data_IF_969901098272
#
_entry.id   IF_969901098272
#
_cell.length_a   1.000
_cell.length_b   1.000
_cell.length_c   1.000
_cell.angle_alpha   90.00
_cell.angle_beta   90.00
_cell.angle_gamma   90.00
#
_symmetry.space_group_name_H-M   'P 1'
#
loop_
_entity.id
_entity.type
_entity.pdbx_description
1 polymer ?
#
# COMPACT_ATOMS: atom_id res chain seq x y z
N UNK A 1 -20.61 5.82 2.15
CA UNK A 1 -18.95 5.34 2.03
C UNK A 1 -18.43 5.05 0.62
N UNK A 2 -18.18 5.97 -0.36
CA UNK A 2 -17.93 5.60 -1.44
C UNK A 2 -16.55 4.12 -1.38
N UNK A 3 -16.87 3.05 -1.86
CA UNK A 3 -15.19 2.44 -1.86
C UNK A 3 -14.65 3.19 -2.84
N UNK A 4 -12.86 3.25 -2.77
CA UNK A 4 -12.56 3.36 -4.04
C UNK A 4 -12.61 2.85 -5.47
N UNK A 5 -13.56 1.40 -5.08
CA UNK A 5 -13.82 0.88 -6.41
C UNK A 5 -14.59 1.82 -6.98
N UNK A 6 -16.02 2.53 -6.47
CA UNK A 6 -16.94 2.62 -7.21
C UNK A 6 -16.31 4.38 -8.13
N UNK A 7 -15.28 4.67 -7.57
CA UNK A 7 -14.73 6.24 -8.00
C UNK A 7 -13.34 5.38 -9.30
N UNK A 8 -12.96 4.76 -9.19
CA UNK A 8 -12.44 3.75 -9.96
C UNK A 8 -13.17 3.32 -11.08
N UNK A 9 -13.91 2.74 -11.17
CA UNK A 9 -14.95 2.17 -12.19
C UNK A 9 -15.82 3.72 -13.27
N UNK A 10 -15.80 4.86 -12.54
CA UNK A 10 -15.81 5.76 -13.26
C UNK A 10 -14.92 6.77 -14.02
N UNK A 11 -14.22 6.49 -13.75
CA UNK A 11 -12.60 7.24 -14.20
C UNK A 11 -12.00 6.34 -15.66
N UNK A 12 -12.58 5.29 -15.79
CA UNK A 12 -12.13 4.58 -16.73
C UNK A 12 -13.00 4.60 -18.06
N UNK A 13 -14.43 5.00 -18.11
CA UNK A 13 -15.05 5.46 -18.55
C UNK A 13 -14.60 6.87 -19.51
N UNK A 14 -14.15 7.63 -19.00
CA UNK A 14 -13.32 8.68 -19.43
C UNK A 14 -12.20 8.61 -20.36
N UNK A 15 -12.45 9.16 -21.64
CA UNK A 15 -11.33 8.75 -22.57
C UNK A 15 -9.92 9.46 -21.55
N UNK A 16 -9.16 8.87 -22.24
CA UNK A 16 -7.68 9.13 -21.24
C UNK A 16 -6.50 10.12 -22.25
N UNK A 17 -6.04 10.86 -21.93
CA UNK A 17 -4.90 11.55 -22.75
C UNK A 17 -3.61 10.72 -22.19
N UNK A 18 -2.87 10.09 -22.65
CA UNK A 18 -1.61 9.47 -22.75
C UNK A 18 -0.55 10.76 -21.52
N UNK A 19 -0.40 10.28 -20.10
CA UNK A 19 1.13 11.13 -20.10
C UNK A 19 1.93 10.92 -20.22
N UNK A 20 3.11 11.69 -20.68
CA UNK A 20 4.52 11.71 -20.49
C UNK A 20 5.03 11.64 -19.11
N UNK A 21 5.51 11.20 -18.14
CA UNK A 21 6.23 10.98 -17.15
C UNK A 21 7.22 10.16 -16.89
N UNK A 22 8.47 10.03 -17.60
CA UNK A 22 9.49 9.60 -16.83
C UNK A 22 10.34 10.49 -16.73
N UNK A 23 10.75 10.87 -15.20
CA UNK A 23 12.21 11.27 -14.92
C UNK A 23 13.06 10.52 -14.01
N UNK A 24 14.21 10.95 -14.49
CA UNK A 24 15.63 10.24 -14.12
C UNK A 24 15.95 10.26 -12.64
N UNK A 25 17.53 9.72 -12.17
CA UNK A 25 17.55 9.96 -10.91
C UNK A 25 18.12 9.06 -10.25
N UNK A 26 18.87 7.74 -9.59
CA UNK A 26 20.11 8.10 -9.88
C UNK A 26 20.55 6.77 -9.09
N UNK A 27 21.06 5.83 -10.11
CA UNK A 27 22.32 4.69 -10.11
C UNK A 27 22.75 4.05 -11.18
N UNK A 28 23.74 3.94 -11.50
CA UNK A 28 24.90 4.21 -12.60
C UNK A 28 23.85 2.84 -13.13
N UNK A 29 23.25 3.02 -14.55
CA UNK A 29 21.87 1.87 -15.23
C UNK A 29 21.89 2.59 -16.67
N UNK A 30 22.83 2.09 -17.58
CA UNK A 30 22.55 2.27 -18.91
C UNK A 30 21.88 0.58 -19.21
N UNK A 31 22.40 -0.21 -19.17
CA UNK A 31 21.73 -1.52 -19.07
C UNK A 31 21.11 -1.87 -18.42
N UNK A 32 20.73 -1.47 -17.37
CA UNK A 32 19.25 -1.56 -17.19
C UNK A 32 17.52 -1.21 -16.82
N UNK A 33 18.19 -0.05 -17.62
CA UNK A 33 17.47 1.03 -18.07
C UNK A 33 16.67 0.55 -19.48
N UNK A 34 17.28 -0.53 -20.56
CA UNK A 34 16.58 -0.97 -21.70
C UNK A 34 16.02 -1.78 -21.44
N UNK A 35 16.64 -2.72 -20.62
CA UNK A 35 16.16 -4.57 -20.40
C UNK A 35 14.39 -4.20 -19.50
N UNK A 36 14.32 -2.65 -18.64
CA UNK A 36 13.12 -2.34 -18.09
C UNK A 36 12.31 -1.97 -18.54
N UNK A 37 12.74 -0.99 -19.84
CA UNK A 37 11.74 -0.25 -21.05
C UNK A 37 11.46 -1.61 -21.78
N UNK A 38 12.02 -2.30 -22.17
CA UNK A 38 11.33 -3.40 -22.86
C UNK A 38 10.42 -4.19 -22.24
N UNK A 39 10.45 -4.48 -20.90
CA UNK A 39 9.63 -5.13 -20.27
C UNK A 39 8.32 -4.48 -20.01
N UNK A 40 8.75 -2.94 -19.85
CA UNK A 40 7.41 -2.02 -19.63
C UNK A 40 6.45 -2.45 -20.88
N UNK A 41 7.37 -2.16 -22.64
CA UNK A 41 6.53 -2.64 -23.42
C UNK A 41 5.74 -3.81 -23.74
N UNK A 42 6.41 -4.46 -23.21
CA UNK A 42 5.75 -6.17 -23.33
C UNK A 42 4.31 -5.77 -22.69
N UNK A 43 4.11 -5.79 -21.12
CA UNK A 43 3.54 -5.39 -20.38
C UNK A 43 2.09 -4.72 -20.99
N UNK A 44 3.20 -3.54 -22.02
CA UNK A 44 1.72 -2.37 -21.82
C UNK A 44 1.16 -2.68 -23.16
N UNK A 45 1.21 -3.50 -23.87
CA UNK A 45 1.06 -4.54 -24.70
C UNK A 45 0.32 -5.72 -24.90
N UNK A 46 0.25 -6.36 -24.00
CA UNK A 46 0.32 -7.65 -23.08
C UNK A 46 -1.33 -7.41 -22.29
N UNK A 47 -1.30 -6.09 -21.56
CA UNK A 47 -2.74 -5.54 -21.29
C UNK A 47 -3.24 -4.59 -21.99
N UNK A 48 -2.92 -3.84 -22.84
CA UNK A 48 -3.25 -3.31 -23.53
C UNK A 48 -4.68 -4.42 -24.58
N UNK A 49 -4.07 -5.82 -25.56
CA UNK A 49 -4.76 -6.67 -26.13
C UNK A 49 -5.48 -7.81 -25.12
N UNK A 50 -6.64 -7.79 -24.97
CA UNK A 50 -7.26 -8.41 -24.27
C UNK A 50 -7.01 -10.51 -24.30
N UNK A 51 -6.80 -10.75 -23.42
CA UNK A 51 -6.09 -11.90 -22.66
C UNK A 51 -4.88 -11.94 -22.10
N UNK A 52 -5.01 -11.77 -20.76
CA UNK A 52 -3.45 -12.93 -19.42
C UNK A 52 -3.96 -13.96 -18.97
N UNK A 53 -3.20 -14.86 -18.75
CA UNK A 53 -3.59 -15.83 -17.68
C UNK A 53 -2.45 -16.16 -17.32
N UNK A 54 -3.05 -16.37 -15.70
CA UNK A 54 -2.26 -16.46 -14.90
C UNK A 54 -0.76 -16.77 -15.07
N UNK A 55 -1.08 -18.07 -15.91
CA UNK A 55 0.34 -18.64 -15.87
C UNK A 55 1.61 -17.42 -16.91
N UNK A 56 0.54 -16.89 -17.40
CA UNK A 56 1.42 -15.47 -18.57
C UNK A 56 2.18 -14.31 -17.58
N UNK A 57 1.47 -14.05 -16.60
CA UNK A 57 1.81 -12.77 -15.57
C UNK A 57 3.09 -13.65 -14.63
N UNK A 58 3.02 -14.92 -14.04
CA UNK A 58 3.69 -15.76 -13.33
C UNK A 58 5.45 -15.67 -14.35
N UNK A 59 5.12 -16.05 -15.81
CA UNK A 59 6.26 -16.47 -16.48
C UNK A 59 7.20 -14.65 -16.33
N UNK A 60 5.90 -13.74 -16.97
CA UNK A 60 7.00 -12.17 -17.29
C UNK A 60 7.46 -11.74 -15.82
N UNK A 61 7.11 -12.26 -14.34
CA UNK A 61 7.51 -11.84 -13.20
C UNK A 61 9.39 -12.29 -12.94
N UNK A 62 9.08 -13.63 -13.34
CA UNK A 62 10.29 -14.97 -12.94
C UNK A 62 11.52 -13.97 -13.72
N UNK A 63 11.69 -14.21 -15.05
CA UNK A 63 12.19 -13.48 -16.32
C UNK A 63 12.85 -12.06 -16.34
N UNK A 64 11.52 -11.46 -15.52
CA UNK A 64 12.05 -9.71 -14.90
C UNK A 64 13.13 -10.11 -14.23
N UNK A 65 13.16 -11.23 -13.29
CA UNK A 65 13.67 -11.01 -12.18
C UNK A 65 15.36 -11.32 -12.62
N UNK A 66 15.66 -12.68 -13.44
CA UNK A 66 16.41 -13.17 -14.37
C UNK A 66 17.29 -11.90 -14.47
N UNK A 67 17.01 -11.08 -15.59
CA UNK A 67 17.31 -9.93 -16.47
C UNK A 67 17.58 -8.94 -14.96
N UNK A 68 17.37 -8.77 -14.10
CA UNK A 68 17.28 -7.39 -13.02
C UNK A 68 18.71 -8.18 -12.39
N UNK A 69 19.01 -8.92 -12.02
CA UNK A 69 20.15 -9.68 -11.33
C UNK A 69 21.19 -10.79 -11.77
N UNK A 70 22.27 -9.87 -11.91
CA UNK A 70 23.38 -10.39 -12.92
C UNK A 70 23.96 -11.83 -12.52
N UNK A 71 23.54 -11.96 -10.62
CA UNK A 71 24.23 -13.25 -10.76
C UNK A 71 22.91 -14.60 -10.98
N UNK A 72 21.68 -13.76 -11.75
CA UNK A 72 21.26 -15.45 -12.34
C UNK A 72 21.05 -15.19 -13.52
N UNK A 73 21.94 -14.77 -14.37
CA UNK A 73 21.72 -14.44 -15.83
C UNK A 73 21.98 -15.97 -16.55
N UNK A 74 22.68 -16.34 -15.66
CA UNK A 74 23.02 -17.53 -16.47
C UNK A 74 22.30 -19.02 -15.66
N UNK A 75 21.24 -19.07 -15.01
CA UNK A 75 20.53 -20.06 -14.77
C UNK A 75 19.70 -20.22 -15.67
N UNK A 76 18.99 -21.83 -15.57
CA UNK A 76 18.37 -22.08 -16.47
C UNK A 76 17.09 -21.57 -16.45
N UNK A 77 15.93 -21.49 -16.71
CA UNK A 77 14.90 -21.11 -16.69
C UNK A 77 13.97 -22.13 -15.11
N UNK A 78 14.10 -23.13 -15.42
CA UNK A 78 13.73 -24.22 -14.47
C UNK A 78 14.36 -23.97 -13.15
N UNK A 79 15.09 -23.04 -12.73
CA UNK A 79 15.38 -22.45 -11.54
C UNK A 79 14.23 -21.65 -10.94
N UNK A 80 13.66 -21.26 -12.40
CA UNK A 80 12.99 -20.23 -11.35
C UNK A 80 11.39 -20.50 -11.23
N UNK A 81 10.42 -19.91 -9.89
CA UNK A 81 9.29 -20.37 -10.16
C UNK A 81 8.42 -18.77 -9.83
N UNK A 82 6.80 -18.52 -10.10
CA UNK A 82 6.44 -17.74 -9.70
C UNK A 82 5.12 -18.15 -9.86
N UNK A 83 4.49 -17.26 -8.16
CA UNK A 83 2.77 -17.34 -7.57
C UNK A 83 2.35 -16.36 -7.34
N UNK A 84 1.10 -16.26 -7.72
CA UNK A 84 0.25 -15.07 -7.14
C UNK A 84 -0.12 -14.97 -5.87
N UNK A 85 0.43 -13.79 -5.24
CA UNK A 85 -0.12 -13.87 -3.65
C UNK A 85 -1.32 -12.86 -3.39
N UNK A 86 -2.13 -13.57 -2.64
CA UNK A 86 -2.90 -12.60 -2.38
C UNK A 86 -3.14 -11.64 -0.85
N UNK A 87 -3.28 -10.52 -1.09
CA UNK A 87 -2.94 -9.60 0.15
C UNK A 87 -2.63 -8.12 0.08
N UNK A 88 -4.24 -8.05 0.37
CA UNK A 88 -4.60 -6.67 0.48
C UNK A 88 -6.21 -6.19 -0.33
N UNK A 89 -6.43 -4.94 -0.14
CA UNK A 89 -7.90 -4.84 -0.69
C UNK A 89 -7.71 -4.15 -2.05
N UNK A 90 -6.71 -3.87 -2.56
CA UNK A 90 -5.93 -3.15 -3.93
C UNK A 90 -5.83 -4.57 -4.43
N UNK A 91 -6.31 -5.57 -4.19
CA UNK A 91 -6.24 -6.76 -5.42
C UNK A 91 -7.54 -7.07 -6.29
N UNK A 92 -8.06 -5.89 -6.41
CA UNK A 92 -9.37 -6.74 -7.39
C UNK A 92 -8.81 -7.16 -8.75
N UNK A 93 -9.50 -8.77 -8.84
CA UNK A 93 -9.61 -9.31 -9.87
C UNK A 93 -10.46 -8.40 -10.85
N UNK A 94 -11.31 -7.85 -11.96
CA UNK A 94 -12.13 -7.70 -12.50
C UNK A 94 -12.71 -8.75 -13.36
N UNK A 95 -13.48 -9.58 -12.98
CA UNK A 95 -14.25 -10.70 -13.85
C UNK A 95 -15.08 -9.92 -14.62
N UNK A 96 -15.32 -9.42 -15.89
CA UNK A 96 -15.88 -8.95 -16.50
C UNK A 96 -16.18 -10.52 -17.17
N UNK A 97 -17.43 -10.72 -17.53
CA UNK A 97 -17.91 -11.93 -18.40
C UNK A 97 -16.92 -12.77 -19.77
N UNK A 98 -15.55 -12.01 -20.02
CA UNK A 98 -14.95 -12.34 -20.70
C UNK A 98 -13.25 -11.67 -20.48
N UNK A 99 -13.25 -11.07 -19.54
CA UNK A 99 -11.79 -10.11 -19.49
C UNK A 99 -11.36 -10.23 -17.51
N UNK A 100 -10.25 -10.46 -17.44
CA UNK A 100 -9.68 -9.96 -16.41
C UNK A 100 -8.48 -9.32 -16.62
N UNK A 101 -9.05 -7.69 -15.43
CA UNK A 101 -8.27 -6.59 -15.69
C UNK A 101 -7.92 -6.78 -13.51
N UNK A 102 -6.45 -7.10 -14.16
CA UNK A 102 -5.26 -6.90 -12.36
C UNK A 102 -5.27 -5.20 -12.38
N UNK A 103 -6.01 -5.06 -10.95
CA UNK A 103 -5.43 -3.03 -10.48
C UNK A 103 -4.60 -3.47 -9.61
N UNK A 104 -4.03 -4.29 -8.96
CA UNK A 104 -2.27 -4.86 -8.82
C UNK A 104 -2.40 -6.42 -8.75
N UNK A 105 -0.88 -7.05 -8.98
CA UNK A 105 -0.28 -8.25 -9.10
C UNK A 105 0.65 -8.32 -8.19
N UNK A 106 0.64 -9.32 -7.60
CA UNK A 106 1.62 -9.10 -6.57
C UNK A 106 2.27 -10.72 -6.51
N UNK A 107 3.52 -10.77 -7.38
CA UNK A 107 4.21 -12.02 -7.38
C UNK A 107 4.99 -12.53 -6.51
N UNK A 108 5.45 -13.58 -6.27
CA UNK A 108 6.06 -14.41 -4.91
C UNK A 108 6.86 -15.05 -6.24
N UNK A 109 8.02 -14.28 -6.77
CA UNK A 109 9.44 -15.31 -7.29
C UNK A 109 10.09 -15.79 -6.59
N UNK A 110 10.51 -17.24 -6.87
CA UNK A 110 11.54 -18.04 -6.18
C UNK A 110 12.43 -18.43 -6.77
N UNK A 111 13.83 -18.14 -6.46
CA UNK A 111 14.98 -18.60 -7.32
C UNK A 111 15.80 -19.49 -6.82
N UNK A 112 16.06 -20.40 -7.32
CA UNK A 112 16.66 -22.00 -6.58
C UNK A 112 18.36 -21.83 -6.99
N UNK A 113 19.77 -21.75 -6.34
CA UNK A 113 20.49 -21.85 -7.12
C UNK A 113 21.30 -23.17 -7.16
N UNK A 114 22.20 -23.18 -8.33
CA UNK A 114 23.09 -24.81 -8.31
C UNK A 114 22.98 -25.13 -6.82
N UNK A 115 23.61 -23.96 -6.08
CA UNK A 115 24.26 -24.64 -4.77
C UNK A 115 22.63 -25.59 -3.34
N UNK A 116 21.25 -25.12 -4.33
CA UNK A 116 20.40 -25.79 -3.84
C UNK A 116 19.71 -24.56 -2.69
N UNK A 117 20.08 -23.01 -2.67
CA UNK A 117 19.62 -22.30 -1.79
C UNK A 117 18.69 -21.66 -2.49
N UNK A 118 17.53 -21.67 -1.69
CA UNK A 118 16.46 -20.48 -2.13
C UNK A 118 16.21 -18.86 -1.86
N UNK A 119 16.14 -18.34 -2.66
CA UNK A 119 16.02 -16.77 -2.87
C UNK A 119 14.89 -16.50 -3.30
N UNK A 120 13.55 -16.14 -1.99
CA UNK A 120 12.03 -15.50 -2.42
C UNK A 120 12.30 -14.08 -2.59
N UNK A 121 11.14 -13.26 -3.63
CA UNK A 121 11.40 -12.08 -3.67
C UNK A 121 9.59 -11.77 -4.15
N UNK A 122 9.51 -10.51 -3.82
CA UNK A 122 8.09 -9.95 -4.13
C UNK A 122 8.09 -9.41 -5.87
N UNK A 123 7.38 -9.26 -6.47
CA UNK A 123 7.29 -8.34 -8.06
C UNK A 123 5.57 -7.40 -7.56
N UNK A 124 5.89 -6.68 -6.87
CA UNK A 124 4.61 -5.69 -7.20
C UNK A 124 4.54 -4.69 -8.86
N UNK A 125 3.35 -5.08 -9.53
CA UNK A 125 3.07 -4.65 -10.29
C UNK A 125 1.47 -3.23 -10.08
N UNK A 126 2.25 -2.05 -10.95
CA UNK A 126 0.75 -1.11 -10.61
C UNK A 126 -0.25 -1.63 -12.00
N UNK A 127 -1.15 -1.63 -11.83
CA UNK A 127 -2.14 -1.67 -12.59
C UNK A 127 -2.73 -0.51 -13.27
N UNK A 128 -3.48 -0.40 -14.70
CA UNK A 128 -3.72 0.97 -14.70
C UNK A 128 -4.47 2.27 -14.10
N UNK A 129 -4.55 3.15 -14.31
CA UNK A 129 -5.28 4.31 -13.45
C UNK A 129 -5.23 4.23 -12.37
N UNK A 130 -3.82 4.04 -11.27
CA UNK A 130 -3.83 4.25 -10.11
C UNK A 130 -3.47 5.40 -9.05
N UNK A 131 -2.85 6.36 -10.48
CA UNK A 131 -2.39 7.33 -9.96
C UNK A 131 -3.73 8.16 -10.24
N UNK A 132 -4.78 8.19 -10.34
CA UNK A 132 -6.15 8.98 -9.62
C UNK A 132 -6.61 9.12 -8.38
N UNK A 133 -6.03 7.68 -7.46
CA UNK A 133 -6.47 7.78 -6.40
C UNK A 133 -4.67 7.77 -5.19
N UNK A 134 -3.47 7.04 -5.53
CA UNK A 134 -2.38 6.97 -5.51
C UNK A 134 -1.15 8.22 -6.14
N UNK A 135 -0.69 8.65 -5.31
CA UNK A 135 0.15 9.63 -5.38
C UNK A 135 1.95 8.93 -5.80
N UNK A 136 2.40 8.09 -6.81
CA UNK A 136 3.01 7.34 -7.09
C UNK A 136 4.68 8.03 -6.78
N UNK A 137 4.99 9.33 -6.89
CA UNK A 137 6.28 9.91 -6.92
C UNK A 137 6.39 10.14 -5.25
N UNK A 138 5.50 10.35 -4.50
CA UNK A 138 5.80 10.48 -3.43
C UNK A 138 5.58 9.01 -2.71
N UNK A 139 4.81 7.63 -3.28
CA UNK A 139 5.39 6.72 -2.51
C UNK A 139 6.97 5.90 -2.67
N UNK A 140 7.10 6.15 -4.18
CA UNK A 140 8.26 5.44 -4.45
C UNK A 140 9.48 6.56 -3.58
N UNK A 141 9.32 7.94 -3.73
CA UNK A 141 10.36 8.81 -2.68
C UNK A 141 10.56 7.91 -1.35
N UNK A 142 9.09 7.94 -0.70
CA UNK A 142 8.61 7.22 1.12
C UNK A 142 9.43 6.12 0.98
N UNK A 143 8.88 4.74 -0.07
CA UNK A 143 9.72 3.44 0.40
C UNK A 143 11.05 3.57 0.43
N UNK A 144 11.64 4.10 -0.75
CA UNK A 144 13.62 4.41 -0.38
C UNK A 144 13.48 4.76 1.33
N UNK A 145 13.04 5.44 2.10
CA UNK A 145 13.49 6.33 3.21
C UNK A 145 13.00 4.93 4.57
N UNK A 146 11.83 4.55 4.14
CA UNK A 146 10.62 3.55 5.20
C UNK A 146 11.44 2.29 4.83
N UNK A 147 12.26 1.95 3.80
CA UNK A 147 13.10 0.49 3.45
C UNK A 147 14.37 0.82 4.40
N UNK A 148 14.93 1.89 4.40
CA UNK A 148 16.00 1.99 5.02
C UNK A 148 15.93 2.29 6.18
N UNK A 149 14.58 2.65 6.80
CA UNK A 149 14.48 2.49 8.02
C UNK A 149 14.07 1.39 9.06
N UNK A 150 14.22 0.42 8.34
CA UNK A 150 13.82 -0.95 8.62
C UNK A 150 12.11 -1.26 8.13
N UNK A 151 11.25 -0.15 7.74
CA UNK A 151 9.71 -0.98 7.62
C UNK A 151 9.69 -1.08 6.42
N UNK A 152 8.71 -2.40 6.29
CA UNK A 152 8.31 -3.31 4.95
C UNK A 152 9.57 -3.81 4.48
N UNK A 153 9.13 -4.70 3.18
CA UNK A 153 10.86 -5.29 2.36
C UNK A 153 11.22 -4.36 1.88
N UNK A 154 12.79 -4.94 1.70
CA UNK A 154 14.01 -4.30 1.31
C UNK A 154 13.58 -4.03 -0.15
N UNK A 155 13.85 -2.91 -0.60
CA UNK A 155 13.59 -2.18 -2.00
C UNK A 155 14.88 -2.44 -2.98
N UNK A 156 14.75 -3.95 -3.80
CA UNK A 156 15.55 -4.73 -4.72
C UNK A 156 15.50 -3.87 -5.86
N UNK A 157 14.59 -3.61 -6.83
CA UNK A 157 14.23 -3.00 -7.71
C UNK A 157 13.38 -2.06 -8.28
N UNK A 158 12.96 -0.71 -9.26
CA UNK A 158 12.11 -0.24 -9.28
C UNK A 158 12.05 -0.17 -10.86
N UNK A 159 10.89 -0.81 -11.34
CA UNK A 159 10.65 -0.33 -13.28
C UNK A 159 9.56 0.11 -13.07
N UNK A 160 9.30 0.45 -14.53
CA UNK A 160 8.00 1.68 -14.79
C UNK A 160 6.85 1.72 -14.46
N UNK A 161 6.46 0.39 -14.32
CA UNK A 161 5.14 -0.24 -13.66
C UNK A 161 5.42 -1.28 -12.58
N UNK A 162 5.96 -0.58 -12.08
CA UNK A 162 6.14 -1.71 -10.43
C UNK A 162 7.49 -1.73 -9.73
N UNK A 163 7.32 -2.59 -8.56
CA UNK A 163 8.97 -2.64 -7.67
C UNK A 163 9.26 -4.28 -7.26
N UNK A 164 10.55 -4.14 -7.04
CA UNK A 164 10.92 -5.51 -6.64
C UNK A 164 11.86 -5.30 -5.30
N UNK A 165 11.59 -6.06 -4.72
CA UNK A 165 11.53 -5.80 -3.13
C UNK A 165 11.39 -7.50 -2.91
N UNK A 166 12.39 -7.34 -1.68
CA UNK A 166 12.65 -8.85 -0.60
C UNK A 166 11.51 -9.62 -0.29
N UNK A 167 11.26 -10.44 -0.35
CA UNK A 167 10.18 -11.70 0.35
C UNK A 167 10.08 -11.46 2.22
N UNK A 168 9.38 -11.00 2.65
CA UNK A 168 8.95 -11.12 4.27
C UNK A 168 8.57 -12.50 4.50
N UNK A 169 8.86 -13.83 5.00
CA UNK A 169 8.22 -14.52 5.36
C UNK A 169 7.29 -14.17 6.68
N UNK A 170 6.00 -13.89 6.60
CA UNK A 170 5.36 -13.82 7.55
C UNK A 170 3.78 -13.54 7.37
N UNK A 171 2.83 -14.10 8.62
CA UNK A 171 1.28 -14.03 8.34
C UNK A 171 0.99 -13.00 8.91
N UNK A 172 -0.11 -12.54 7.97
CA UNK A 172 -0.96 -11.06 7.53
C UNK A 172 -2.32 -11.37 9.43
N UNK A 173 -1.62 -10.37 9.62
CA UNK A 173 -2.63 -10.01 10.76
C UNK A 173 -4.27 -9.85 10.11
N UNK A 174 -5.34 -10.16 11.23
CA UNK A 174 -6.63 -10.49 11.43
C UNK A 174 -7.24 -9.31 12.08
N UNK A 175 -8.12 -8.23 12.05
CA UNK A 175 -8.79 -7.53 12.92
C UNK A 175 -8.82 -8.14 14.31
N UNK A 176 -9.19 -9.76 14.61
CA UNK A 176 -8.94 -9.97 15.74
C UNK A 176 -7.64 -9.88 16.57
N UNK A 177 -6.31 -10.20 15.98
CA UNK A 177 -5.40 -10.00 16.23
C UNK A 177 -5.13 -8.58 16.96
N UNK A 178 -5.50 -7.64 16.24
CA UNK A 178 -5.56 -6.19 16.98
C UNK A 178 -6.00 -6.10 18.29
N UNK A 179 -6.74 -7.11 19.12
CA UNK A 179 -7.46 -6.67 20.46
C UNK A 179 -6.53 -7.72 20.88
N UNK A 180 -5.72 -8.24 20.99
CA UNK A 180 -4.37 -9.05 21.69
C UNK A 180 -3.60 -7.36 22.37
N UNK A 181 -3.51 -7.77 23.26
CA UNK A 181 -2.70 -6.22 24.35
C UNK A 181 -1.44 -6.68 23.48
N UNK A 182 -0.95 -7.78 23.82
CA UNK A 182 0.62 -7.93 23.76
C UNK A 182 1.11 -7.04 22.31
N UNK A 183 0.32 -7.47 21.09
CA UNK A 183 0.26 -7.15 19.82
C UNK A 183 0.15 -5.70 19.39
N UNK A 184 -0.79 -5.34 20.30
CA UNK A 184 -1.28 -3.66 20.28
C UNK A 184 -0.54 -2.77 20.99
N UNK A 185 0.22 -3.44 21.80
CA UNK A 185 1.73 -2.53 22.19
C UNK A 185 2.70 -2.80 21.40
N UNK A 186 2.81 -3.52 20.67
CA UNK A 186 4.13 -3.90 19.36
C UNK A 186 3.65 -3.17 18.07
N UNK A 187 2.40 -3.20 18.03
CA UNK A 187 2.09 -2.00 16.96
C UNK A 187 1.99 -0.55 17.03
N UNK A 188 2.01 -0.03 18.40
CA UNK A 188 1.63 1.13 19.29
C UNK A 188 3.11 1.74 19.10
N UNK A 189 4.34 1.07 19.37
CA UNK A 189 5.88 0.84 19.40
C UNK A 189 6.38 1.29 18.26
N UNK A 190 6.13 0.29 17.22
CA UNK A 190 6.30 0.52 15.87
C UNK A 190 5.99 1.25 15.39
N UNK A 191 4.62 2.11 15.24
CA UNK A 191 4.15 3.50 15.03
C UNK A 191 4.54 4.39 15.24
N UNK A 192 5.52 4.57 16.69
CA UNK A 192 5.84 5.15 17.19
C UNK A 192 7.19 5.51 17.05
N UNK A 193 7.79 4.68 16.07
CA UNK A 193 9.60 4.56 15.01
C UNK A 193 9.10 5.09 13.98
N UNK A 194 7.62 4.91 12.76
CA UNK A 194 7.48 4.96 11.86
C UNK A 194 7.08 6.11 11.56
N UNK A 195 6.58 6.61 12.77
CA UNK A 195 6.64 8.50 12.89
C UNK A 195 7.44 9.24 12.99
N UNK A 196 8.72 8.74 13.60
CA UNK A 196 9.86 9.19 13.48
C UNK A 196 10.83 9.31 12.16
N UNK A 197 10.28 8.43 11.11
CA UNK A 197 11.13 8.07 9.89
C UNK A 197 10.71 9.83 9.07
N UNK A 198 12.10 10.34 8.54
CA UNK A 198 11.98 12.00 8.39
C UNK A 198 12.13 11.52 6.72
N UNK A 199 11.06 11.97 6.35
CA UNK A 199 10.92 11.66 4.76
C UNK A 199 10.85 13.24 4.01
N UNK A 200 12.18 13.25 2.81
CA UNK A 200 12.26 14.60 2.48
C UNK A 200 11.06 14.85 1.38
N UNK A 201 10.46 16.28 1.62
CA UNK A 201 9.60 17.08 0.68
C UNK A 201 8.78 17.87 1.88
N UNK A 202 7.41 18.44 1.58
CA UNK A 202 6.54 18.92 2.41
C UNK A 202 6.02 18.39 3.33
N UNK A 203 5.97 18.81 4.82
CA UNK A 203 5.49 18.31 5.60
C UNK A 203 4.29 18.96 5.91
N UNK A 204 3.43 19.62 4.77
CA UNK A 204 2.31 20.15 5.06
C UNK A 204 1.01 18.82 5.14
N UNK A 205 0.32 18.76 6.29
CA UNK A 205 -0.96 17.55 6.70
C UNK A 205 -1.43 17.80 4.76
N UNK A 206 -1.65 16.23 4.12
CA UNK A 206 -2.21 15.95 3.25
C UNK A 206 -3.82 15.64 2.96
N UNK A 207 -4.31 15.29 4.31
CA UNK A 207 -5.88 14.62 4.84
C UNK A 207 -6.93 15.43 4.16
N UNK A 208 -6.57 16.64 4.27
CA UNK A 208 -7.85 17.67 3.93
C UNK A 208 -7.50 17.78 2.50
N UNK A 209 -6.27 17.78 1.54
CA UNK A 209 -6.22 17.92 0.31
C UNK A 209 -6.71 16.93 -0.43
N UNK A 210 -6.68 15.57 0.14
CA UNK A 210 -6.97 14.33 -0.26
C UNK A 210 -8.23 14.03 -0.16
N UNK A 211 -9.15 14.24 1.26
CA UNK A 211 -10.27 14.05 1.07
C UNK A 211 -11.32 15.31 0.24
N UNK A 212 -10.82 16.64 -0.23
CA UNK A 212 -11.08 17.47 -0.89
C UNK A 212 -11.07 16.94 -2.40
N UNK A 213 -9.67 16.41 -2.60
CA UNK A 213 -9.81 15.79 -3.62
C UNK A 213 -10.95 14.21 -4.16
N UNK A 214 -11.00 13.84 -3.24
CA UNK A 214 -12.16 12.94 -3.20
C UNK A 214 -13.08 12.91 -3.76
N UNK A 215 -13.95 14.10 -2.65
CA UNK A 215 -15.00 14.59 -2.30
C UNK A 215 -15.29 15.23 -4.00
N UNK A 216 -14.72 15.91 -4.79
CA UNK A 216 -14.45 16.76 -6.13
C UNK A 216 -14.59 15.64 -7.21
N UNK A 217 -13.70 14.45 -7.08
CA UNK A 217 -14.21 12.99 -8.21
C UNK A 217 -15.44 12.90 -7.72
N UNK A 218 -15.95 12.51 -6.42
CA UNK A 218 -16.96 11.73 -6.31
C UNK A 218 -18.11 12.42 -6.43
N UNK A 219 -18.32 13.59 -6.62
CA UNK A 219 -19.65 14.50 -6.33
C UNK A 219 -19.56 14.90 -7.82
N UNK A 220 -18.40 14.30 -9.43
CA UNK A 220 -18.72 14.55 -10.45
C UNK A 220 -18.93 13.15 -11.03
N UNK A 221 -19.12 12.08 -10.50
CA UNK A 221 -19.33 10.85 -11.10
C UNK A 221 -20.61 10.82 -11.57
N UNK A 222 -20.88 9.67 -12.37
CA UNK A 222 -22.16 9.88 -13.12
C UNK A 222 -21.69 7.80 -13.38
N UNK A 223 -23.08 7.39 -13.29
CA UNK A 223 -23.00 5.87 -13.43
C UNK A 223 -24.53 5.67 -14.46
N UNK A 224 -24.17 4.57 -15.42
CA UNK A 224 -25.07 3.93 -16.34
C UNK A 224 -26.38 3.18 -15.67
N UNK A 225 -25.50 2.80 -14.71
CA UNK A 225 -25.83 1.73 -13.52
C UNK A 225 -27.79 2.60 -13.06
N UNK A 226 -28.58 2.05 -13.16
CA UNK A 226 -29.71 2.27 -12.45
C UNK A 226 -29.86 2.54 -11.30
N UNK A 227 -29.34 1.38 -10.61
CA UNK A 227 -29.01 1.09 -9.17
C UNK A 227 -27.95 1.48 -8.23
N UNK A 228 -27.11 1.94 -8.99
CA UNK A 228 -26.16 2.50 -8.41
C UNK A 228 -26.29 4.61 -8.60
N UNK A 229 -27.04 4.59 -9.86
CA UNK A 229 -27.54 5.89 -9.85
C UNK A 229 -28.69 6.53 -8.51
N UNK A 230 -29.44 5.27 -8.42
CA UNK A 230 -29.78 5.90 -7.27
C UNK A 230 -29.58 6.36 -5.85
N UNK A 231 -28.70 5.04 -5.78
CA UNK A 231 -28.12 5.51 -4.63
C UNK A 231 -27.13 6.42 -4.66
N UNK A 232 -26.29 7.08 -5.38
CA UNK A 232 -26.01 8.20 -5.66
C UNK A 232 -26.15 9.48 -5.72
N UNK A 233 -27.85 9.30 -6.55
CA UNK A 233 -28.88 10.54 -6.21
C UNK A 233 -28.90 10.92 -5.00
N UNK A 234 -29.32 10.44 -3.81
CA UNK A 234 -29.90 10.36 -2.45
C UNK A 234 -28.48 10.69 -2.18
N UNK A 235 -27.34 11.01 -2.36
CA UNK A 235 -26.11 11.58 -1.53
C UNK A 235 -26.33 13.17 -1.75
N UNK A 236 -26.35 13.82 -0.26
CA UNK A 236 -26.10 15.50 -0.25
C UNK A 236 -25.15 15.62 -0.56
N UNK A 237 -24.47 16.10 -1.70
CA UNK A 237 -22.86 16.34 -1.54
C UNK A 237 -22.99 17.93 -0.85
N UNK A 238 -23.88 18.18 -0.55
CA UNK A 238 -23.52 20.03 0.11
C UNK A 238 -23.44 19.43 1.42
N UNK A 239 -24.14 19.08 1.97
CA UNK A 239 -24.20 18.24 3.54
C UNK A 239 -22.44 17.86 3.78
N UNK A 240 -22.34 17.07 2.68
CA UNK A 240 -20.92 16.51 2.72
C UNK A 240 -19.75 17.28 2.97
N UNK A 241 -19.63 18.46 2.05
CA UNK A 241 -18.63 19.43 1.92
C UNK A 241 -18.98 20.37 3.39
N UNK A 242 -19.93 20.65 3.92
CA UNK A 242 -20.26 21.33 4.57
C UNK A 242 -19.64 21.25 6.39
N UNK A 243 -20.14 19.35 6.01
CA UNK A 243 -19.26 18.57 6.97
C UNK A 243 -17.48 18.43 7.48
N UNK A 244 -16.81 18.46 5.91
CA UNK A 244 -15.37 18.76 5.80
C UNK A 244 -15.19 19.49 6.09
N UNK A 245 -15.18 21.03 5.78
CA UNK A 245 -14.90 21.94 5.96
C UNK A 245 -15.23 22.42 7.75
N UNK A 246 -16.29 22.14 8.10
CA UNK A 246 -16.19 22.04 9.61
C UNK A 246 -15.56 21.07 10.79
N UNK A 247 -15.34 19.83 10.31
CA UNK A 247 -14.39 18.96 11.28
C UNK A 247 -12.95 19.86 10.61
N UNK A 248 -12.63 20.14 9.53
CA UNK A 248 -11.39 20.84 9.28
C UNK A 248 -10.89 21.97 10.07
N UNK A 249 -12.04 23.38 10.64
CA UNK A 249 -12.08 24.26 10.94
C UNK A 249 -12.10 23.38 12.78
N UNK A 250 -12.77 22.64 12.86
CA UNK A 250 -12.64 22.19 14.67
C UNK A 250 -10.71 21.66 14.73
N UNK A 251 -10.45 21.05 13.74
CA UNK A 251 -9.27 20.05 13.72
C UNK A 251 -7.97 20.94 13.75
N UNK A 252 -8.17 22.39 13.01
CA UNK A 252 -7.15 23.35 13.28
C UNK A 252 -6.88 24.41 14.48
N UNK A 253 -7.30 23.91 15.56
CA UNK A 253 -7.57 24.64 16.59
C UNK A 253 -6.98 23.41 17.48
N UNK A 254 -6.39 22.12 17.22
CA UNK A 254 -6.26 21.09 17.79
C UNK A 254 -4.53 21.54 18.06
N UNK A 255 -4.05 22.05 17.16
CA UNK A 255 -2.27 22.08 16.97
C UNK A 255 -1.44 20.57 17.26
N UNK A 256 -2.09 19.82 16.57
CA UNK A 256 -2.18 18.71 16.36
C UNK A 256 -0.41 18.51 15.72
N UNK A 257 0.50 17.16 16.22
CA UNK A 257 1.85 17.08 15.26
C UNK A 257 2.03 16.58 14.41
N UNK A 258 2.01 17.14 13.27
CA UNK A 258 2.26 16.43 12.22
C UNK A 258 3.86 15.45 11.58
N UNK A 259 3.26 14.24 11.67
CA UNK A 259 4.37 13.45 11.51
C UNK A 259 4.37 12.38 10.14
N UNK A 260 5.21 12.01 9.55
CA UNK A 260 4.89 11.03 8.53
C UNK A 260 3.94 9.92 8.59
N UNK A 261 2.93 10.06 8.58
CA UNK A 261 1.86 8.67 8.55
C UNK A 261 1.72 7.65 7.78
N UNK A 262 1.50 6.14 8.15
CA UNK A 262 1.00 5.67 7.04
C UNK A 262 -0.61 5.56 6.20
N UNK A 263 -1.65 6.16 7.33
CA UNK A 263 -2.69 6.50 6.58
C UNK A 263 -3.81 5.63 6.19
N UNK A 264 -3.47 4.47 5.99
CA UNK A 264 -3.78 2.79 5.71
C UNK A 264 -3.35 1.86 6.69
N UNK A 265 -3.13 2.15 7.92
CA UNK A 265 -2.77 1.21 9.22
C UNK A 265 -3.70 0.08 9.40
N UNK A 266 -4.85 -1.16 8.20
CA UNK A 266 -5.46 -1.81 8.85
C UNK A 266 -4.81 -3.42 8.96
N UNK A 267 -5.61 -4.29 9.27
CA UNK A 267 -4.68 -5.66 9.58
C UNK A 267 -4.04 -6.34 8.53
N UNK A 268 -4.57 -6.05 7.89
CA UNK A 268 -3.93 -6.45 6.47
C UNK A 268 -2.71 -5.75 5.83
N UNK A 269 -2.33 -4.37 6.60
CA UNK A 269 -1.02 -3.80 5.97
C UNK A 269 0.06 -4.26 7.47
N UNK A 270 -0.30 -5.37 8.17
CA UNK A 270 0.31 -5.82 9.83
C UNK A 270 0.79 -7.01 9.54
N UNK A 271 2.04 -7.38 9.41
CA UNK A 271 2.37 -8.55 8.56
C UNK A 271 3.48 -9.16 10.15
N UNK A 272 3.16 -10.20 10.55
CA UNK A 272 3.98 -10.79 11.62
C UNK A 272 4.87 -11.79 11.32
N UNK A 273 6.17 -12.09 11.23
CA UNK A 273 6.85 -12.96 11.74
C UNK A 273 7.17 -13.63 12.77
N UNK A 274 6.44 -14.72 13.37
CA UNK A 274 6.37 -15.42 14.54
C UNK A 274 7.63 -15.70 15.01
N UNK A 275 8.47 -16.64 14.70
CA UNK A 275 9.82 -17.37 14.66
C UNK A 275 10.76 -16.11 14.92
N UNK A 276 10.76 -14.89 14.48
CA UNK A 276 11.71 -13.89 14.74
C UNK A 276 11.10 -13.16 15.55
N UNK A 277 9.46 -12.92 15.97
CA UNK A 277 8.79 -12.04 16.90
C UNK A 277 8.85 -10.79 16.29
N UNK A 278 8.92 -10.93 14.79
CA UNK A 278 9.58 -9.50 14.22
C UNK A 278 7.70 -8.67 13.24
N UNK A 279 7.80 -7.67 13.58
CA UNK A 279 6.31 -7.04 13.38
C UNK A 279 6.54 -6.18 12.09
N UNK A 280 5.96 -6.05 10.78
CA UNK A 280 6.71 -5.38 9.79
C UNK A 280 5.20 -4.47 9.75
N UNK A 281 5.57 -3.01 8.99
CA UNK A 281 4.31 -2.66 8.05
C UNK A 281 4.31 -2.61 7.14
N UNK A 282 3.57 -2.05 5.86
CA UNK A 282 3.65 -2.98 4.27
C UNK A 282 2.47 -1.56 3.77
N UNK A 283 2.71 -1.54 3.04
CA UNK A 283 1.90 -1.05 2.04
C UNK A 283 1.50 0.46 1.96
N UNK A 284 2.61 1.64 1.58
CA UNK A 284 2.79 2.79 1.93
C UNK A 284 2.27 3.63 1.09
N UNK A 285 1.22 2.86 0.30
CA UNK A 285 0.43 4.33 -0.90
C UNK A 285 -0.22 5.15 -0.69
N UNK A 286 -0.69 5.09 0.31
CA UNK A 286 -1.32 6.42 1.52
C UNK A 286 -0.20 6.92 2.43
N UNK A 287 1.20 6.52 2.26
CA UNK A 287 2.63 7.11 3.17
C UNK A 287 2.09 9.00 3.07
N UNK A 288 1.99 9.77 3.76
CA UNK A 288 2.39 11.41 3.66
C UNK A 288 2.58 11.96 5.05
N UNK A 289 3.30 12.88 5.01
CA UNK A 289 2.67 13.73 5.91
C UNK A 289 1.50 13.86 6.55
N UNK A 290 1.08 13.95 7.45
CA UNK A 290 -0.11 13.83 8.37
C UNK A 290 -0.16 14.27 9.78
N UNK A 291 -1.54 14.35 10.20
CA UNK A 291 -1.59 14.31 11.72
C UNK A 291 -1.73 13.22 12.11
N UNK A 292 -0.99 13.07 13.35
CA UNK A 292 -0.56 11.63 14.25
C UNK A 292 -1.73 11.19 14.77
N UNK A 293 -2.84 12.17 15.25
CA UNK A 293 -4.33 11.81 15.39
C UNK A 293 -4.79 10.69 14.40
N UNK A 294 -4.86 11.32 13.47
CA UNK A 294 -5.18 10.87 11.85
C UNK A 294 -4.79 9.28 11.99
N UNK A 295 -3.77 9.06 12.10
CA UNK A 295 -3.26 7.66 11.51
C UNK A 295 -3.90 6.91 12.72
N UNK A 296 -3.63 7.28 14.09
CA UNK A 296 -4.02 6.11 14.96
C UNK A 296 -5.49 6.17 15.05
N UNK A 297 -6.30 7.02 15.05
CA UNK A 297 -7.81 7.15 15.05
C UNK A 297 -8.01 6.36 13.50
N UNK A 298 -7.86 6.26 12.57
CA UNK A 298 -7.86 5.52 11.50
C UNK A 298 -7.50 3.77 11.80
N UNK A 299 -6.24 3.67 12.64
CA UNK A 299 -6.35 2.55 12.98
C UNK A 299 -7.09 1.37 14.05
N UNK A 300 -7.67 2.50 15.19
CA UNK A 300 -9.14 2.30 16.17
C UNK A 300 -10.11 1.38 14.98
N UNK A 301 -10.87 2.84 13.82
CA UNK A 301 -11.63 2.09 12.81
C UNK A 301 -11.95 0.69 12.15
N UNK A 302 -10.09 0.24 12.07
CA UNK A 302 -9.59 -1.01 11.44
C UNK A 302 -9.94 -2.19 12.56
N UNK A 303 -10.12 -2.07 13.65
CA UNK A 303 -11.22 -3.43 14.63
C UNK A 303 -12.26 -3.43 13.81
N UNK A 304 -12.92 -2.52 13.39
CA UNK A 304 -14.13 -3.33 13.26
C UNK A 304 -14.10 -4.15 11.81
N UNK A 305 -13.21 -4.18 10.79
CA UNK A 305 -12.73 -5.31 9.90
C UNK A 305 -13.66 -4.61 8.51
N UNK A 306 -13.59 -5.44 7.68
CA UNK A 306 -14.81 -4.73 6.31
C UNK A 306 -15.82 -4.81 6.87
N UNK A 307 -16.73 -5.79 7.46
CA UNK A 307 -18.16 -5.83 8.05
C UNK A 307 -18.57 -4.83 8.73
N UNK A 308 -17.31 -3.28 9.43
CA UNK A 308 -17.80 -2.57 10.02
C UNK A 308 -18.35 -2.50 11.10
N UNK A 309 -18.24 -4.03 11.54
CA UNK A 309 -18.51 -3.98 13.47
C UNK A 309 -17.96 -3.18 14.32
N UNK A 310 -18.88 -1.92 14.02
CA UNK A 310 -17.97 -0.88 14.80
C UNK A 310 -18.31 -1.14 17.17
N UNK A 311 -18.71 -2.19 17.81
CA UNK A 311 -18.77 -3.03 18.16
C UNK A 311 -17.57 -3.46 19.08
N UNK A 312 -16.66 -3.70 17.62
CA UNK A 312 -15.09 -3.93 17.77
C UNK A 312 -14.30 -2.78 18.27
N UNK A 313 -15.02 -1.62 18.27
CA UNK A 313 -14.01 -0.52 18.34
C UNK A 313 -13.10 -0.61 19.55
N UNK A 314 -11.80 -0.06 19.71
CA UNK A 314 -11.06 -0.03 21.04
C UNK A 314 -11.82 0.43 22.14
N UNK A 315 -12.00 0.28 23.28
CA UNK A 315 -12.69 1.21 24.73
C UNK A 315 -11.61 1.77 25.17
N UNK A 316 -11.98 2.46 26.19
CA UNK A 316 -10.94 3.61 26.53
C UNK A 316 -9.71 3.07 27.41
N UNK A 317 -9.89 1.64 27.88
CA UNK A 317 -8.46 1.17 28.37
C UNK A 317 -7.82 0.55 27.36
N UNK A 318 -8.37 0.14 26.29
CA UNK A 318 -7.55 -0.47 25.20
C UNK A 318 -6.85 0.61 24.46
N UNK A 319 -7.59 1.92 24.15
CA UNK A 319 -6.65 3.04 23.57
C UNK A 319 -5.95 3.86 24.65
N UNK A 320 -6.17 3.52 25.92
CA UNK A 320 -4.85 4.16 26.72
C UNK A 320 -3.94 3.13 26.81
N UNK A 321 -4.36 1.87 26.92
CA UNK A 321 -3.41 0.24 26.63
C UNK A 321 -2.11 1.19 25.75
N UNK A 322 -2.89 1.46 24.10
CA UNK A 322 -2.06 2.05 22.93
C UNK A 322 -1.57 2.67 22.94
N UNK A 323 -1.72 3.95 23.84
CA UNK A 323 -1.19 5.41 23.87
C UNK A 323 0.00 5.37 24.96
N UNK A 324 -0.04 4.76 26.00
CA UNK A 324 0.98 4.27 26.57
C UNK A 324 2.01 3.94 26.13
N UNK A 325 1.79 2.84 25.39
CA UNK A 325 2.90 2.11 24.46
C UNK A 325 3.36 2.85 22.92
N UNK A 326 2.78 3.33 22.75
CA UNK A 326 3.08 4.52 21.64
C UNK A 326 3.93 5.91 22.63
N UNK A 327 3.97 6.19 23.79
CA UNK A 327 4.52 7.54 23.99
C UNK A 327 5.32 6.86 25.21
N UNK A 328 5.57 5.51 25.59
CA UNK A 328 6.90 5.66 26.53
C UNK A 328 7.61 3.72 26.14
N UNK A 329 7.93 4.14 24.48
CA UNK A 329 8.49 2.68 23.56
C UNK A 329 9.57 2.84 24.56
N UNK A 330 10.36 3.90 24.98
CA UNK A 330 12.34 3.91 25.20
C UNK A 330 12.24 3.74 26.98
N UNK A 331 11.33 3.30 27.84
CA UNK A 331 11.20 3.90 29.11
C UNK A 331 10.85 1.85 29.45
N UNK A 332 10.06 1.70 28.73
CA UNK A 332 9.72 0.10 29.01
C UNK A 332 11.32 -1.19 28.59
N UNK A 333 12.10 -1.03 27.77
CA UNK A 333 13.05 -1.68 27.68
C UNK A 333 13.69 -1.41 28.51
N UNK A 334 14.21 -0.47 29.00
CA UNK A 334 15.49 -0.22 30.58
C UNK A 334 15.37 -1.17 31.74
N UNK A 335 13.57 -1.15 32.26
CA UNK A 335 13.30 -1.96 33.38
C UNK A 335 13.28 -3.03 33.30
N UNK A 336 13.62 -3.78 32.14
CA UNK A 336 13.86 -5.12 31.68
C UNK A 336 15.69 -5.60 32.02
N UNK A 337 16.84 -5.03 32.19
CA UNK A 337 17.96 -5.11 32.08
C UNK A 337 18.30 -4.63 32.86
N UNK A 338 17.84 -4.63 34.40
CA UNK A 338 17.86 -4.80 35.79
C UNK A 338 17.16 -5.04 36.63
N UNK A 339 16.28 -6.16 36.36
CA UNK A 339 15.51 -6.83 37.39
C UNK A 339 16.34 -8.10 37.41
#
# INVERSE_FOLDING_TARGET
>A
MWNAMEVAEGALTSKIPSSPLTFDHCLSIPLIKLKLFIFNICVHLYIGTNFCSSSSISELGWKLCKDLFNQWSNLDDSHFSAETVSGGITYFTFVYPNNILFLFAVLKVSVRDDDGKNENMTVRLYGPNTECVINRERELQAIQHLSAAGFGAKLLGVFGNGIVQSFIDARTLSPSDLRNPKLAAEIAKQLRKFHQVEIPGSKEPQVWNDVLKFFTKASTLQFDDGEKKIKYEIILFEKVHNEIIGLKELTDHLNAPVVFAHNDLLSGNLILNEDKGKLYFIDFEYGSYNYRGFDIGNHFNEYAGYDCDYTLYPNKDEQFHFFRHYLNSDQLNERRLYS
#
